data_IF_404546023513
#
_entry.id   IF_404546023513
#
_cell.length_a   1.000
_cell.length_b   1.000
_cell.length_c   1.000
_cell.angle_alpha   90.00
_cell.angle_beta   90.00
_cell.angle_gamma   90.00
#
_symmetry.space_group_name_H-M   'P 1'
#
loop_
_entity.id
_entity.type
_entity.pdbx_description
1 polymer ?
#
# COMPACT_ATOMS: atom_id res chain seq x y z
N UNK A 1 8.66 -9.18 -18.44
CA UNK A 1 9.10 -9.03 -16.96
C UNK A 1 8.66 -7.67 -16.75
N UNK A 2 7.17 -7.71 -15.65
CA UNK A 2 7.12 -6.12 -14.78
C UNK A 2 8.68 -5.66 -14.59
N UNK A 3 8.02 -3.95 -14.56
CA UNK A 3 9.36 -3.12 -13.61
C UNK A 3 9.50 -3.57 -12.37
N UNK A 4 8.28 -4.34 -11.81
CA UNK A 4 8.12 -4.73 -10.40
C UNK A 4 8.90 -5.86 -10.33
N UNK A 5 8.92 -7.14 -10.83
CA UNK A 5 9.68 -8.33 -11.10
C UNK A 5 11.22 -7.79 -10.89
N UNK A 6 11.55 -6.77 -11.50
CA UNK A 6 13.15 -6.46 -12.10
C UNK A 6 13.27 -5.68 -10.71
N UNK A 7 12.12 -4.31 -10.56
CA UNK A 7 12.79 -3.89 -8.82
C UNK A 7 12.61 -4.63 -7.90
N UNK A 8 12.21 -5.38 -7.48
CA UNK A 8 12.15 -6.27 -6.22
C UNK A 8 13.28 -7.21 -6.10
N UNK A 9 13.66 -7.88 -7.27
CA UNK A 9 15.03 -8.71 -7.52
C UNK A 9 16.38 -7.46 -7.31
N UNK A 10 16.10 -6.24 -7.80
CA UNK A 10 17.15 -5.25 -7.05
C UNK A 10 17.02 -5.19 -6.07
N UNK A 11 16.11 -4.30 -5.53
CA UNK A 11 16.14 -4.55 -4.12
C UNK A 11 16.65 -5.15 -3.22
N UNK A 12 16.44 -6.55 -3.68
CA UNK A 12 16.56 -7.78 -2.10
C UNK A 12 17.84 -8.39 -2.62
N UNK A 13 18.48 -8.43 -3.99
CA UNK A 13 19.94 -9.12 -4.00
C UNK A 13 20.81 -8.30 -4.39
N UNK A 14 20.45 -6.73 -4.52
CA UNK A 14 21.67 -5.42 -4.12
C UNK A 14 22.01 -5.62 -2.61
N UNK A 15 23.14 -5.58 -1.96
CA UNK A 15 23.52 -5.48 -0.36
C UNK A 15 23.12 -3.80 -0.05
N UNK A 16 23.35 -3.03 -0.83
CA UNK A 16 23.27 -1.75 -0.43
C UNK A 16 21.82 -1.60 -0.55
N UNK A 17 20.72 -1.70 -1.49
CA UNK A 17 19.55 -1.18 -1.24
C UNK A 17 18.59 -2.20 -0.28
N UNK A 18 19.27 -3.51 -0.14
CA UNK A 18 18.63 -4.44 0.99
C UNK A 18 18.92 -3.67 2.80
N UNK A 19 20.13 -3.30 2.49
CA UNK A 19 20.45 -2.55 4.07
C UNK A 19 19.36 -1.62 4.81
N UNK A 20 18.82 -0.77 3.07
CA UNK A 20 18.09 0.21 3.82
C UNK A 20 16.15 -0.39 3.98
N UNK A 21 16.21 -1.42 3.09
CA UNK A 21 14.96 -2.23 3.31
C UNK A 21 14.58 -2.76 4.28
N UNK A 22 15.56 -3.39 4.45
CA UNK A 22 15.18 -4.42 6.12
C UNK A 22 14.94 -3.61 7.22
N UNK A 23 15.20 -2.47 7.12
CA UNK A 23 14.94 -1.92 8.51
C UNK A 23 13.25 -1.60 8.44
N UNK A 24 12.58 -2.36 9.70
CA UNK A 24 11.31 -2.42 10.04
C UNK A 24 11.48 -1.13 10.80
N UNK A 25 12.12 -0.15 11.66
CA UNK A 25 11.77 0.32 12.44
C UNK A 25 11.68 1.76 11.77
N UNK A 26 11.84 2.36 10.25
CA UNK A 26 11.83 3.49 9.85
C UNK A 26 10.57 4.09 9.39
N UNK A 27 9.54 3.24 9.89
CA UNK A 27 8.05 3.56 8.78
C UNK A 27 6.93 3.10 9.97
N UNK A 28 7.47 3.03 11.57
CA UNK A 28 6.13 2.79 12.60
C UNK A 28 5.09 4.12 12.41
N UNK A 29 5.54 5.61 12.44
CA UNK A 29 4.87 6.91 12.34
C UNK A 29 3.82 6.51 11.44
N UNK A 30 4.27 5.46 10.20
CA UNK A 30 3.18 5.59 9.14
C UNK A 30 1.91 4.80 9.43
N UNK A 31 1.89 3.57 10.03
CA UNK A 31 0.65 3.11 10.87
C UNK A 31 0.13 4.06 11.79
N UNK A 32 0.59 4.95 13.10
CA UNK A 32 0.11 5.33 14.08
C UNK A 32 -1.30 5.14 14.13
N UNK A 33 -1.95 6.47 12.83
CA UNK A 33 -3.40 6.64 13.12
C UNK A 33 -4.45 5.36 12.78
N UNK A 34 -3.83 4.58 11.93
CA UNK A 34 -4.38 3.24 11.46
C UNK A 34 -3.98 2.10 12.81
N UNK A 35 -3.23 2.34 13.11
CA UNK A 35 -3.17 1.19 14.71
C UNK A 35 -4.10 1.52 15.73
N UNK A 36 -4.21 2.89 16.19
CA UNK A 36 -4.92 3.62 16.94
C UNK A 36 -6.78 3.68 16.28
N UNK A 37 -7.05 3.46 15.21
CA UNK A 37 -8.12 3.46 14.77
C UNK A 37 -9.02 1.97 14.54
N UNK A 38 -7.92 0.82 14.62
CA UNK A 38 -8.05 -0.40 14.78
C UNK A 38 -8.03 -1.11 16.48
N UNK A 39 -7.93 -0.49 17.11
CA UNK A 39 -8.20 -0.17 18.83
C UNK A 39 -9.62 -0.63 18.63
N UNK A 40 -10.57 -0.19 17.88
CA UNK A 40 -12.09 -0.59 18.49
C UNK A 40 -12.42 -2.06 18.30
N UNK A 41 -11.28 -2.82 17.27
CA UNK A 41 -11.57 -4.03 17.07
C UNK A 41 -10.87 -5.38 17.95
N UNK A 42 -11.53 -6.11 18.49
CA UNK A 42 -10.77 -7.37 19.36
C UNK A 42 -10.21 -8.41 18.92
N UNK A 43 -10.94 -8.03 17.23
CA UNK A 43 -9.51 -9.36 16.47
C UNK A 43 -9.78 -8.42 15.29
N UNK A 44 -8.02 -8.26 15.13
CA UNK A 44 -7.39 -7.23 14.34
C UNK A 44 -7.13 -8.03 12.72
N UNK A 45 -8.07 -8.17 12.06
CA UNK A 45 -7.91 -9.20 10.68
C UNK A 45 -7.57 -7.95 9.97
N UNK A 46 -5.98 -7.89 9.37
CA UNK A 46 -6.13 -6.59 8.33
C UNK A 46 -5.31 -7.30 6.68
N UNK A 47 -5.84 -6.87 6.16
CA UNK A 47 -5.05 -6.47 4.71
C UNK A 47 -4.03 -5.88 4.23
N UNK A 48 -2.81 -6.45 3.50
CA UNK A 48 -1.56 -5.72 3.39
C UNK A 48 -2.03 -5.72 1.90
N UNK A 49 -2.52 -4.90 0.97
CA UNK A 49 -3.06 -4.88 -0.26
C UNK A 49 -1.66 -4.09 -1.40
N UNK A 50 -1.61 -5.30 -2.13
CA UNK A 50 0.07 -4.63 -2.42
C UNK A 50 0.96 -4.44 -1.64
N UNK A 51 1.47 -5.86 -0.70
CA UNK A 51 2.50 -5.75 0.45
C UNK A 51 3.67 -5.30 -0.05
N UNK A 52 4.42 -5.80 -1.36
CA UNK A 52 5.47 -5.34 -1.88
C UNK A 52 6.24 -6.72 -1.27
N UNK A 53 7.76 -6.05 -0.54
CA UNK A 53 8.56 -6.72 0.07
C UNK A 53 7.54 -7.46 1.91
N UNK A 54 6.31 -6.99 1.94
CA UNK A 54 5.86 -7.46 3.26
C UNK A 54 6.38 -6.37 4.34
N UNK A 55 6.62 -5.31 4.16
CA UNK A 55 6.73 -4.19 5.55
C UNK A 55 6.28 -4.25 6.11
N UNK A 56 5.10 -3.27 5.83
CA UNK A 56 4.12 -3.16 7.06
C UNK A 56 3.41 -4.45 7.56
N UNK A 57 3.19 -5.40 6.70
CA UNK A 57 2.97 -6.37 7.04
C UNK A 57 3.70 -7.63 8.10
N UNK A 58 5.06 -7.17 7.89
CA UNK A 58 5.14 -7.84 9.03
C UNK A 58 5.54 -6.87 10.49
N UNK A 59 5.47 -5.58 10.74
CA UNK A 59 5.12 -5.03 11.65
C UNK A 59 3.71 -4.64 12.00
N UNK A 60 3.26 -4.92 11.36
CA UNK A 60 1.76 -5.36 11.99
C UNK A 60 1.28 -6.88 12.70
N UNK A 61 1.88 -7.67 11.95
CA UNK A 61 2.67 -9.14 12.55
C UNK A 61 2.29 -9.24 13.92
N UNK A 62 3.89 -8.40 14.18
CA UNK A 62 4.75 -8.32 15.13
C UNK A 62 3.62 -7.50 16.73
N UNK A 63 3.04 -6.49 15.95
CA UNK A 63 1.96 -5.82 16.93
C UNK A 63 0.62 -6.59 17.29
N UNK A 64 1.03 -8.08 16.76
CA UNK A 64 -0.65 -9.40 17.25
C UNK A 64 -2.03 -9.21 16.11
N UNK A 65 -1.65 -8.73 14.66
CA UNK A 65 -2.87 -8.24 14.08
C UNK A 65 -2.65 -9.97 13.35
N UNK A 66 -3.35 -10.09 12.64
CA UNK A 66 -3.91 -11.36 12.15
C UNK A 66 -3.57 -10.69 10.21
N UNK A 67 -2.48 -11.35 9.78
CA UNK A 67 -2.27 -10.07 8.35
C UNK A 67 -2.47 -10.99 7.46
N UNK A 68 -3.13 -10.30 6.51
CA UNK A 68 -3.18 -11.37 5.00
C UNK A 68 -2.54 -10.41 4.34
N UNK A 69 -1.68 -10.72 3.41
CA UNK A 69 -0.65 -10.20 2.42
C UNK A 69 -1.12 -10.85 1.14
N UNK A 70 -1.64 -9.41 0.32
CA UNK A 70 -2.08 -9.70 -1.36
C UNK A 70 -0.96 -9.17 -2.26
N UNK A 71 -0.80 -10.05 -3.09
CA UNK A 71 0.64 -9.28 -3.77
C UNK A 71 0.30 -10.36 -5.48
N UNK A 72 0.75 -9.47 -6.37
CA UNK A 72 0.91 -9.91 -8.16
C UNK A 72 2.39 -10.40 -8.48
N UNK A 73 2.65 -10.12 -7.30
CA UNK A 73 4.34 -10.60 -8.02
C UNK A 73 4.92 -11.90 -7.20
N UNK A 74 5.35 -12.99 -7.93
CA UNK A 74 6.15 -14.09 -7.16
C UNK A 74 7.28 -13.65 -6.48
N UNK A 75 7.81 -12.72 -7.15
CA UNK A 75 9.50 -12.65 -6.74
C UNK A 75 9.38 -11.67 -5.32
N UNK A 76 7.78 -10.47 -5.03
CA UNK A 76 7.75 -9.96 -3.48
C UNK A 76 6.98 -10.58 -2.50
N UNK A 77 6.49 -11.89 -2.98
CA UNK A 77 5.72 -12.85 -2.23
C UNK A 77 6.81 -13.71 -1.53
N UNK A 78 8.07 -13.82 -2.11
CA UNK A 78 8.89 -14.64 -1.26
C UNK A 78 9.86 -14.28 -0.51
N UNK A 79 10.33 -12.72 -0.89
CA UNK A 79 10.76 -12.09 -0.03
C UNK A 79 10.05 -11.46 1.22
N UNK A 80 8.50 -11.75 1.08
CA UNK A 80 7.86 -11.44 2.19
C UNK A 80 7.30 -12.69 2.92
N UNK A 81 7.76 -14.02 2.94
CA UNK A 81 8.07 -15.19 3.49
C UNK A 81 9.08 -15.24 3.90
N UNK A 82 10.14 -14.71 3.57
CA UNK A 82 11.62 -14.35 4.24
C UNK A 82 11.56 -13.75 5.37
N UNK A 83 10.89 -12.67 4.90
CA UNK A 83 10.79 -11.45 6.01
C UNK A 83 10.44 -11.85 7.30
N UNK A 84 9.00 -12.81 7.13
CA UNK A 84 8.14 -13.52 7.99
C UNK A 84 9.09 -13.80 8.76
N UNK A 85 9.72 -14.96 8.17
CA UNK A 85 10.77 -15.86 9.09
C UNK A 85 11.95 -15.05 9.76
N UNK A 86 12.68 -14.24 9.41
CA UNK A 86 13.86 -13.14 9.70
C UNK A 86 13.03 -12.52 11.03
N UNK A 87 11.35 -12.14 10.97
CA UNK A 87 10.58 -11.53 12.36
C UNK A 87 10.31 -12.34 13.58
N UNK A 88 10.50 -13.91 12.75
CA UNK A 88 9.53 -14.44 13.80
C UNK A 88 7.97 -14.56 14.02
N UNK A 89 7.59 -14.07 12.51
CA UNK A 89 5.86 -13.40 12.38
C UNK A 89 5.07 -14.40 11.59
N UNK A 90 4.03 -15.09 11.47
CA UNK A 90 2.96 -15.27 10.83
C UNK A 90 2.58 -14.39 9.91
N UNK A 91 1.97 -14.53 8.84
CA UNK A 91 1.36 -13.64 7.82
C UNK A 91 0.51 -14.68 6.50
N UNK A 92 -0.71 -14.78 6.32
CA UNK A 92 -1.52 -15.26 5.60
C UNK A 92 -1.13 -14.73 3.89
N UNK A 93 -0.43 -15.70 3.13
CA UNK A 93 -0.23 -15.20 1.82
C UNK A 93 -1.34 -15.56 1.09
N UNK A 94 -1.81 -14.84 0.05
CA UNK A 94 -2.69 -14.79 -0.80
C UNK A 94 -2.28 -14.13 -2.27
N UNK A 95 -1.70 -15.07 -3.38
CA UNK A 95 -1.82 -15.04 -4.59
C UNK A 95 -3.09 -13.96 -5.47
N UNK A 96 -2.62 -13.18 -6.15
CA UNK A 96 -3.63 -12.05 -7.08
C UNK A 96 -3.45 -12.87 -8.33
N UNK A 97 -4.43 -13.35 -9.13
CA UNK A 97 -4.49 -13.36 -9.85
C UNK A 97 -5.16 -12.20 -11.29
N UNK A 98 -5.95 -11.25 -10.27
CA UNK A 98 -5.68 -9.81 -10.70
C UNK A 98 -5.43 -8.78 -10.18
N UNK A 99 -4.90 -7.42 -10.45
CA UNK A 99 -4.49 -6.70 -9.81
C UNK A 99 -5.69 -6.51 -8.63
N UNK A 100 -6.81 -6.26 -9.56
CA UNK A 100 -8.46 -5.73 -8.48
C UNK A 100 -8.81 -6.82 -7.87
N UNK A 101 -8.45 -7.94 -7.25
CA UNK A 101 -9.14 -8.90 -6.50
C UNK A 101 -8.53 -10.21 -6.21
N UNK A 102 -8.94 -9.75 -4.84
CA UNK A 102 -8.54 -11.03 -3.94
C UNK A 102 -9.27 -12.28 -3.49
N UNK A 103 -9.00 -13.17 -3.26
CA UNK A 103 -9.74 -14.93 -3.35
C UNK A 103 -10.26 -14.54 -2.07
N UNK A 104 -11.02 -13.90 -1.10
CA UNK A 104 -11.32 -13.78 0.25
C UNK A 104 -13.08 -13.79 -0.11
N UNK A 105 -13.50 -13.59 1.01
CA UNK A 105 -14.85 -13.73 0.94
C UNK A 105 -15.39 -12.20 1.59
N UNK A 106 -16.27 -11.83 1.17
CA UNK A 106 -17.13 -10.41 1.68
C UNK A 106 -17.31 -10.15 3.46
N UNK A 107 -17.00 -9.39 3.12
CA UNK A 107 -16.98 -8.60 4.92
C UNK A 107 -16.17 -9.06 5.75
N UNK A 108 -15.37 -9.76 5.64
CA UNK A 108 -14.48 -11.20 6.67
C UNK A 108 -12.82 -9.83 7.09
N UNK A 109 -12.90 -8.79 6.62
CA UNK A 109 -11.57 -7.49 7.15
C UNK A 109 -11.53 -6.73 8.01
N UNK A 110 -11.34 -6.23 9.30
CA UNK A 110 -11.41 -5.37 9.84
C UNK A 110 -10.56 -4.32 9.21
N UNK A 111 -9.29 -4.44 8.75
CA UNK A 111 -8.78 -2.96 8.39
C UNK A 111 -8.00 -3.64 6.85
N UNK A 112 -7.63 -2.50 5.96
CA UNK A 112 -7.40 -2.66 4.62
C UNK A 112 -5.81 -1.68 4.53
N UNK A 113 -4.74 -2.12 4.61
CA UNK A 113 -3.90 -1.20 4.23
C UNK A 113 -3.23 -1.23 2.78
N UNK A 114 -2.57 0.12 1.88
CA UNK A 114 -2.82 0.24 0.99
C UNK A 114 -1.69 1.45 0.61
N UNK A 115 0.01 0.93 0.87
CA UNK A 115 0.46 2.17 0.74
C UNK A 115 1.90 1.93 -0.14
N UNK A 116 1.86 3.06 -0.48
CA UNK A 116 3.09 3.77 -1.70
C UNK A 116 2.79 2.97 -2.77
N UNK A 117 1.53 2.93 -3.67
CA UNK A 117 1.26 2.49 -4.67
C UNK A 117 -0.12 2.94 -5.21
N UNK A 118 -0.71 3.52 -4.94
CA UNK A 118 -1.94 4.33 -5.34
C UNK A 118 -1.56 5.27 -6.97
N UNK A 119 -0.11 6.16 -6.62
CA UNK A 119 -0.22 6.72 -7.78
C UNK A 119 0.54 5.79 -8.87
N UNK A 120 0.58 4.78 -8.70
CA UNK A 120 0.93 3.92 -10.04
C UNK A 120 -0.30 3.36 -10.54
N UNK A 121 -1.60 3.40 -10.51
CA UNK A 121 -3.10 3.34 -11.28
C UNK A 121 -3.49 4.15 -11.68
N UNK A 122 -4.43 4.17 -12.13
CA UNK A 122 -5.10 5.08 -13.39
C UNK A 122 -6.28 5.25 -12.27
N UNK A 123 -6.93 6.55 -12.56
CA UNK A 123 -7.98 6.52 -11.39
C UNK A 123 -9.15 5.51 -11.61
N UNK A 124 -9.39 4.81 -12.73
CA UNK A 124 -10.50 3.72 -12.97
C UNK A 124 -9.94 2.52 -11.98
N UNK A 125 -8.55 2.16 -12.36
CA UNK A 125 -8.06 0.70 -11.66
C UNK A 125 -7.83 1.25 -10.26
N UNK A 126 -7.51 2.10 -9.68
CA UNK A 126 -7.59 2.75 -8.16
C UNK A 126 -9.04 2.80 -7.67
N UNK A 127 -10.12 3.25 -8.41
CA UNK A 127 -11.44 2.87 -8.24
C UNK A 127 -11.92 1.44 -7.85
N UNK A 128 -10.71 0.14 -8.84
CA UNK A 128 -11.45 -0.82 -8.63
C UNK A 128 -10.95 -1.50 -7.07
N UNK A 129 -9.83 -1.09 -6.57
CA UNK A 129 -8.95 -1.30 -5.66
C UNK A 129 -9.76 -0.34 -3.91
N UNK A 130 -10.37 0.33 -4.63
CA UNK A 130 -11.46 0.95 -3.41
C UNK A 130 -12.58 -0.10 -2.98
N UNK A 131 -13.11 -0.29 -4.26
CA UNK A 131 -14.14 -0.99 -4.35
C UNK A 131 -13.69 -2.60 -3.66
N UNK A 132 -12.93 -3.28 -3.86
CA UNK A 132 -12.83 -4.49 -3.46
C UNK A 132 -12.43 -4.33 -2.28
N UNK A 133 -11.60 -3.56 -1.68
CA UNK A 133 -11.49 -2.98 -0.54
C UNK A 133 -12.73 -2.57 0.60
N UNK A 134 -13.65 -2.22 -0.32
CA UNK A 134 -15.34 -1.98 0.29
C UNK A 134 -15.68 -3.36 0.56
N UNK A 135 -15.93 -4.37 -0.21
CA UNK A 135 -16.31 -5.37 -0.76
C UNK A 135 -15.76 -6.48 0.72
N UNK A 136 -14.65 -5.98 1.03
CA UNK A 136 -13.83 -7.30 1.53
C UNK A 136 -13.55 -6.76 3.18
N UNK A 137 -13.53 -5.07 3.45
CA UNK A 137 -13.96 -5.21 5.00
C UNK A 137 -15.47 -5.41 5.30
N UNK A 138 -15.68 -4.99 6.75
CA UNK A 138 -16.70 -5.87 7.89
C UNK A 138 -17.42 -4.19 7.85
N UNK A 139 -18.29 -4.19 8.28
CA UNK A 139 -19.30 -2.99 8.33
C UNK A 139 -18.05 -2.29 10.01
N UNK A 140 -17.78 -0.75 9.60
CA UNK A 140 -17.40 -0.34 10.08
C UNK A 140 -15.56 -0.30 9.87
N UNK A 141 -15.32 -1.55 9.04
CA UNK A 141 -13.96 -1.74 9.16
C UNK A 141 -13.43 -0.31 8.89
N UNK A 142 -12.08 0.25 8.72
CA UNK A 142 -11.04 1.37 7.97
C UNK A 142 -10.50 0.57 7.50
N UNK A 143 -10.17 1.81 5.87
CA UNK A 143 -9.03 1.47 4.69
C UNK A 143 -8.03 2.70 5.13
N UNK A 144 -6.92 2.15 4.99
CA UNK A 144 -5.52 3.35 5.36
C UNK A 144 -4.82 3.30 4.04
N UNK A 145 -4.89 4.55 3.03
CA UNK A 145 -3.84 5.01 1.97
C UNK A 145 -3.28 6.32 2.26
N UNK A 146 -2.23 5.49 1.12
CA UNK A 146 -1.06 7.01 1.49
C UNK A 146 -0.88 7.38 -0.37
N UNK A 147 -0.75 8.67 -1.12
CA UNK A 147 -0.40 9.33 -1.93
C UNK A 147 0.68 10.01 -1.80
N UNK A 148 1.39 10.21 -3.12
CA UNK A 148 2.55 10.99 -3.29
C UNK A 148 2.68 12.21 -2.84
N UNK A 149 3.11 13.30 -2.73
CA UNK A 149 2.91 14.47 -3.08
C UNK A 149 1.82 15.26 -4.16
N UNK A 150 1.33 16.30 -4.27
CA UNK A 150 0.83 16.76 -5.56
C UNK A 150 1.96 17.40 -6.40
N UNK A 151 3.33 17.37 -6.18
CA UNK A 151 4.47 17.65 -7.19
C UNK A 151 5.27 16.29 -7.05
N UNK A 152 5.65 16.13 -8.14
CA UNK A 152 7.26 15.17 -8.17
C UNK A 152 8.30 15.31 -7.31
N UNK A 153 8.22 14.24 -6.74
CA UNK A 153 9.29 14.10 -5.82
C UNK A 153 10.71 15.05 -6.32
N UNK A 154 11.83 15.54 -5.62
CA UNK A 154 12.74 15.44 -6.24
C UNK A 154 13.49 14.62 -6.36
N UNK A 155 14.14 14.36 -7.59
CA UNK A 155 15.08 12.80 -7.82
C UNK A 155 16.40 13.43 -8.82
N UNK A 156 17.42 12.37 -8.16
CA UNK A 156 18.36 12.79 -9.73
C UNK A 156 18.14 11.96 -10.52
N UNK A 157 17.10 11.26 -11.06
CA UNK A 157 16.78 10.60 -11.82
C UNK A 157 16.00 11.26 -12.75
N UNK A 158 16.29 11.45 -14.81
CA UNK A 158 15.60 12.33 -15.22
C UNK A 158 14.04 10.99 -15.08
N UNK A 159 13.15 12.14 -15.64
CA UNK A 159 11.52 11.67 -15.87
C UNK A 159 11.13 12.24 -16.90
N UNK A 160 10.01 12.13 -17.43
CA UNK A 160 8.88 12.91 -18.31
C UNK A 160 7.95 13.34 -17.30
N UNK A 161 7.35 14.37 -17.42
CA UNK A 161 6.30 14.94 -16.67
C UNK A 161 5.23 15.52 -17.79
N UNK A 162 4.28 14.67 -18.20
CA UNK A 162 3.26 15.42 -18.90
C UNK A 162 2.05 16.57 -18.47
N UNK A 163 1.41 17.44 -19.15
CA UNK A 163 0.32 18.43 -18.88
C UNK A 163 -0.89 18.10 -17.72
N UNK A 164 -0.81 16.37 -17.58
CA UNK A 164 -1.94 16.04 -16.87
C UNK A 164 -1.32 15.78 -15.07
N UNK A 165 -0.49 15.66 -14.84
CA UNK A 165 0.59 15.44 -13.71
C UNK A 165 1.13 13.65 -13.44
N UNK A 166 1.16 12.88 -14.82
CA UNK A 166 1.44 11.58 -15.01
C UNK A 166 3.07 11.88 -15.40
N UNK A 167 4.04 11.33 -14.68
CA UNK A 167 5.30 11.50 -14.99
C UNK A 167 5.82 10.15 -14.67
N UNK A 168 6.87 9.68 -15.83
CA UNK A 168 7.51 8.19 -16.15
C UNK A 168 8.91 8.57 -15.85
N UNK A 169 9.59 7.70 -14.79
CA UNK A 169 10.70 7.61 -14.62
C UNK A 169 11.78 6.75 -16.37
N UNK A 170 12.78 7.63 -16.31
CA UNK A 170 13.81 6.94 -17.38
C UNK A 170 14.65 6.81 -17.35
N UNK A 171 14.90 6.84 -15.79
CA UNK A 171 16.32 6.26 -15.72
C UNK A 171 16.23 5.32 -14.19
N UNK A 172 17.34 4.72 -13.36
CA UNK A 172 17.45 4.53 -12.15
C UNK A 172 16.48 3.50 -12.08
N UNK A 173 16.66 2.81 -10.95
CA UNK A 173 16.12 1.02 -10.71
C UNK A 173 14.23 1.11 -10.65
N UNK A 174 13.58 2.53 -10.58
CA UNK A 174 12.66 2.26 -10.80
C UNK A 174 12.10 2.82 -12.52
N UNK A 175 12.93 2.76 -13.14
CA UNK A 175 13.18 2.84 -14.35
C UNK A 175 11.51 2.42 -15.07
N UNK A 176 10.38 3.06 -16.02
CA UNK A 176 9.50 3.00 -16.60
C UNK A 176 8.11 3.17 -15.49
N UNK A 177 8.49 3.05 -13.93
CA UNK A 177 7.13 3.63 -13.39
C UNK A 177 6.49 4.66 -14.13
N UNK A 178 5.08 4.45 -13.50
CA UNK A 178 4.44 5.73 -13.86
C UNK A 178 3.63 6.40 -12.93
N UNK A 179 3.85 7.54 -12.84
CA UNK A 179 2.73 8.11 -11.64
C UNK A 179 2.20 9.13 -11.56
N UNK A 180 0.94 8.98 -11.51
CA UNK A 180 -0.37 9.25 -11.39
C UNK A 180 -0.85 10.41 -10.39
N UNK A 181 -0.19 12.08 -10.98
CA UNK A 181 -0.23 12.92 -9.48
C UNK A 181 -2.04 13.40 -9.44
N UNK A 182 -2.30 13.42 -8.21
CA UNK A 182 -3.55 13.85 -7.66
C UNK A 182 -3.67 15.04 -6.95
N UNK A 183 -4.81 15.73 -7.15
CA UNK A 183 -4.99 16.98 -6.31
C UNK A 183 -6.14 16.23 -5.31
N UNK A 184 -6.47 16.66 -3.99
CA UNK A 184 -6.40 16.55 -2.61
C UNK A 184 -8.81 16.05 -2.63
N UNK A 185 -9.14 17.12 -3.62
CA UNK A 185 -10.18 17.06 -4.26
C UNK A 185 -10.55 15.34 -5.33
N UNK A 186 -9.46 15.09 -5.64
CA UNK A 186 -9.81 13.75 -6.76
C UNK A 186 -9.39 12.71 -5.48
N UNK A 187 -8.72 12.26 -4.75
CA UNK A 187 -8.49 11.89 -3.55
C UNK A 187 -10.09 11.83 -2.74
N UNK A 188 -10.62 12.67 -1.92
CA UNK A 188 -11.81 12.49 -2.05
C UNK A 188 -13.01 12.05 -2.03
N UNK A 189 -13.39 12.21 -3.70
CA UNK A 189 -13.74 11.86 -3.93
C UNK A 189 -13.64 10.07 -4.75
N UNK A 190 -12.50 9.63 -4.57
CA UNK A 190 -12.90 7.95 -4.91
C UNK A 190 -13.24 7.64 -3.50
N UNK A 191 -13.11 8.04 -2.12
CA UNK A 191 -13.85 7.33 -1.11
C UNK A 191 -14.93 7.72 -0.66
N UNK A 192 -16.04 9.13 -1.16
CA UNK A 192 -16.88 9.72 -1.31
C UNK A 192 -18.44 9.25 -1.08
N UNK A 193 -18.70 7.67 -2.00
CA UNK A 193 -19.66 6.65 -1.98
C UNK A 193 -19.66 5.52 -1.32
N UNK A 194 -18.57 4.77 -0.78
CA UNK A 194 -18.50 4.10 -0.17
C UNK A 194 -18.03 4.23 1.61
N UNK A 195 -17.06 5.10 1.80
CA UNK A 195 -16.39 5.46 2.97
C UNK A 195 -16.53 6.75 3.48
N UNK A 196 -16.95 6.40 4.75
CA UNK A 196 -16.72 8.18 5.80
C UNK A 196 -15.47 8.34 5.66
N UNK A 197 -14.59 9.67 5.27
CA UNK A 197 -13.10 10.19 5.47
C UNK A 197 -12.84 10.67 6.69
N UNK A 198 -12.39 9.97 7.70
CA UNK A 198 -12.12 10.51 9.32
C UNK A 198 -11.15 11.46 9.57
N UNK A 199 -9.80 10.76 8.63
CA UNK A 199 -8.75 11.66 8.21
C UNK A 199 -8.61 12.42 6.98
N UNK A 200 -7.99 13.36 6.36
CA UNK A 200 -7.13 13.28 5.26
C UNK A 200 -5.72 14.37 5.91
N UNK A 201 -4.83 13.80 5.58
CA UNK A 201 -4.16 15.23 6.26
C UNK A 201 -2.76 14.73 5.30
N UNK A 202 -1.74 15.73 5.57
CA UNK A 202 -0.55 16.17 4.35
C UNK A 202 0.72 15.84 5.63
N UNK A 203 1.79 14.76 5.18
CA UNK A 203 2.81 14.57 5.86
C UNK A 203 3.98 15.50 5.87
N UNK A 204 4.92 15.97 6.43
CA UNK A 204 6.43 16.56 6.30
C UNK A 204 6.85 17.11 4.87
N UNK A 205 6.76 15.67 4.29
CA UNK A 205 7.66 15.03 3.15
C UNK A 205 6.17 15.40 1.36
N UNK A 206 5.09 16.34 2.23
CA UNK A 206 4.32 16.50 1.37
C UNK A 206 3.98 14.97 1.16
N UNK A 207 3.30 13.69 1.16
CA UNK A 207 2.85 12.75 1.14
C UNK A 207 1.59 12.76 1.36
N UNK A 208 0.47 12.59 1.37
CA UNK A 208 -1.07 12.55 1.75
C UNK A 208 -1.70 11.34 2.21
N UNK A 209 -2.04 11.15 3.46
CA UNK A 209 -2.93 9.74 4.13
C UNK A 209 -4.33 10.22 4.43
N UNK A 210 -4.73 8.70 3.65
CA UNK A 210 -6.39 9.22 4.11
C UNK A 210 -6.71 7.78 5.06
N UNK A 211 -7.35 8.08 5.71
CA UNK A 211 -8.13 7.22 7.18
C UNK A 211 -9.63 7.40 6.75
N UNK A 212 -10.07 6.08 5.88
CA UNK A 212 -11.60 5.93 5.76
C UNK A 212 -12.47 5.18 6.36
N UNK A 213 -13.49 5.13 7.25
CA UNK A 213 -14.51 4.22 7.82
C UNK A 213 -15.60 3.96 6.24
N UNK A 214 -15.37 2.29 6.38
CA UNK A 214 -16.51 1.90 5.51
C UNK A 214 -17.97 2.37 6.09
N UNK A 215 -18.64 3.13 5.39
CA UNK A 215 -19.90 3.21 5.19
C UNK A 215 -20.71 2.29 5.35
N UNK A 216 -22.17 2.47 6.16
CA UNK A 216 -23.42 1.41 6.44
C UNK A 216 -23.52 0.76 4.89
#
# INVERSE_FOLDING_TARGET
MSYRETLYKSIYYDPELKKNELSIQAREDTLDIFTHAMEEFEQKRVLDFYCGTGKHAALLAEKGYRVIVAETSVEALKITAERAKMYDVSLELTSMTSPFSVKLPDKVINGVIFIDQADEFKDQELQKIIDESHRLLIKGGFIFMNFLPKEPIPTKYKFNLDTKGVYTLLEGPEKGRTVYLRENKLIERFFAHKFLIVDLFETKSGRRRVLAKRAN
#
